data_IF_096400540075
#
_entry.id   IF_096400540075
#
_cell.length_a   1.000
_cell.length_b   1.000
_cell.length_c   1.000
_cell.angle_alpha   90.00
_cell.angle_beta   90.00
_cell.angle_gamma   90.00
#
_symmetry.space_group_name_H-M   'P 1'
#
loop_
_entity.id
_entity.type
_entity.pdbx_description
1 polymer ?
#
# COMPACT_ATOMS: atom_id res chain seq x y z
N UNK A 1 23.00 -14.12 2.00
CA UNK A 1 21.82 -14.14 2.44
C UNK A 1 21.28 -13.40 0.48
N UNK A 2 20.19 -13.61 0.13
CA UNK A 2 19.72 -13.19 -1.41
C UNK A 2 18.73 -12.01 -0.43
N UNK A 3 18.67 -10.99 -1.60
CA UNK A 3 18.27 -9.68 -1.51
C UNK A 3 17.63 -9.38 -2.68
N UNK A 4 15.80 -9.40 -2.02
CA UNK A 4 15.14 -8.63 -3.34
C UNK A 4 15.15 -7.24 -3.30
N UNK A 5 15.14 -6.94 -4.82
CA UNK A 5 15.44 -5.23 -5.04
C UNK A 5 14.35 -5.32 -5.75
N UNK A 6 13.21 -4.06 -5.59
CA UNK A 6 12.49 -3.43 -6.49
C UNK A 6 12.55 -1.81 -6.68
N UNK A 7 12.69 -1.26 -7.96
CA UNK A 7 12.97 0.61 -8.39
C UNK A 7 11.37 0.20 -9.30
N UNK A 8 9.91 0.85 -9.19
CA UNK A 8 9.16 0.85 -10.12
C UNK A 8 9.17 -1.01 -10.40
N UNK A 9 9.07 -0.73 -11.66
CA UNK A 9 9.04 -2.14 -12.75
C UNK A 9 10.42 -2.48 -13.10
N UNK A 10 10.98 -2.59 -12.06
CA UNK A 10 13.30 -3.20 -12.36
C UNK A 10 13.20 -3.99 -10.93
N UNK A 11 12.83 -4.57 -10.85
CA UNK A 11 13.18 -6.06 -9.71
C UNK A 11 14.59 -7.24 -9.97
N UNK A 12 14.80 -7.28 -9.20
CA UNK A 12 15.75 -8.84 -9.46
C UNK A 12 15.70 -9.11 -8.01
N UNK A 13 16.45 -10.65 -8.05
CA UNK A 13 16.55 -11.18 -7.16
C UNK A 13 18.31 -11.44 -7.33
N UNK A 14 18.99 -10.45 -5.81
CA UNK A 14 20.76 -10.82 -6.16
C UNK A 14 20.83 -12.15 -5.35
N UNK A 15 22.02 -12.32 -5.11
CA UNK A 15 22.69 -13.50 -4.30
C UNK A 15 23.52 -12.99 -3.47
N UNK A 16 24.13 -12.03 -3.58
CA UNK A 16 24.56 -11.39 -2.39
C UNK A 16 24.58 -9.82 -2.72
N UNK A 17 25.39 -8.86 -2.00
CA UNK A 17 25.68 -7.50 -1.98
C UNK A 17 26.35 -6.54 -2.99
N UNK A 18 27.20 -7.48 -3.46
CA UNK A 18 27.76 -7.01 -4.86
C UNK A 18 26.54 -6.84 -6.06
N UNK A 19 26.01 -7.88 -5.95
CA UNK A 19 25.23 -8.42 -7.31
C UNK A 19 23.74 -7.15 -7.13
N UNK A 20 23.73 -7.22 -6.27
CA UNK A 20 22.24 -5.73 -5.58
C UNK A 20 23.34 -4.48 -5.71
N UNK A 21 24.53 -4.19 -5.52
CA UNK A 21 24.84 -2.58 -6.01
C UNK A 21 25.23 -2.89 -7.68
N UNK A 22 25.62 -3.84 -8.18
CA UNK A 22 25.29 -4.09 -9.67
C UNK A 22 24.00 -3.74 -10.47
N UNK A 23 22.77 -4.43 -9.84
CA UNK A 23 21.94 -3.80 -10.51
C UNK A 23 21.24 -2.33 -10.04
N UNK A 24 21.77 -2.03 -8.93
CA UNK A 24 21.43 -1.00 -8.75
C UNK A 24 21.88 0.35 -9.42
N UNK A 25 23.39 0.05 -9.60
CA UNK A 25 24.55 0.93 -10.72
C UNK A 25 23.72 0.93 -12.13
N UNK A 26 22.99 -0.31 -12.52
CA UNK A 26 22.51 -0.07 -14.01
C UNK A 26 21.36 0.34 -13.67
N UNK A 27 20.87 0.94 -12.45
CA UNK A 27 20.03 2.03 -12.96
C UNK A 27 20.26 3.42 -13.27
N UNK A 28 19.55 4.85 -14.39
CA UNK A 28 20.25 5.41 -14.58
C UNK A 28 19.78 6.51 -13.38
N UNK A 29 18.76 6.70 -12.35
CA UNK A 29 18.10 7.11 -12.21
C UNK A 29 18.54 7.30 -10.64
N UNK A 30 19.54 6.64 -9.78
CA UNK A 30 19.97 5.45 -8.60
C UNK A 30 21.56 6.42 -8.72
N UNK A 31 21.66 7.43 -7.69
CA UNK A 31 23.35 7.82 -7.64
C UNK A 31 23.88 6.75 -6.32
N UNK A 32 24.67 6.16 -6.80
CA UNK A 32 25.70 5.17 -5.32
C UNK A 32 26.39 5.88 -5.00
N UNK A 33 26.45 6.79 -4.11
CA UNK A 33 27.71 7.05 -3.37
C UNK A 33 28.10 6.11 -2.34
N UNK A 34 29.00 6.26 -1.80
CA UNK A 34 29.90 5.87 -1.17
C UNK A 34 29.25 5.32 -0.03
N UNK A 35 28.80 6.63 0.68
CA UNK A 35 27.38 6.54 1.84
C UNK A 35 26.52 5.35 1.90
N UNK A 36 26.03 5.60 1.02
CA UNK A 36 24.91 4.48 0.75
C UNK A 36 25.13 3.07 0.22
N UNK A 37 25.87 3.02 -0.64
CA UNK A 37 26.89 1.45 -0.24
C UNK A 37 27.29 1.10 0.88
N UNK A 38 28.13 1.93 1.65
CA UNK A 38 28.34 1.04 2.78
C UNK A 38 26.74 0.71 3.66
N UNK A 39 26.10 1.76 3.98
CA UNK A 39 24.32 1.43 4.35
C UNK A 39 24.16 0.18 3.70
N UNK A 40 23.80 0.12 2.03
CA UNK A 40 23.24 -1.47 1.62
C UNK A 40 24.23 -2.19 2.48
N UNK A 41 25.73 -2.39 2.70
CA UNK A 41 26.70 -3.47 2.91
C UNK A 41 26.02 -4.00 4.04
N UNK A 42 26.17 -2.81 5.32
CA UNK A 42 25.77 -2.55 6.84
C UNK A 42 24.77 -3.50 7.00
N UNK A 43 23.77 -3.23 6.10
CA UNK A 43 21.83 -3.61 6.02
C UNK A 43 22.23 -5.15 5.92
N UNK A 44 22.69 -6.29 4.61
CA UNK A 44 23.06 -6.62 3.88
C UNK A 44 23.64 -7.56 5.40
N UNK A 45 24.72 -7.54 6.05
CA UNK A 45 25.40 -8.28 6.98
C UNK A 45 24.75 -8.03 8.55
N UNK A 46 23.68 -6.87 8.77
CA UNK A 46 22.70 -7.03 9.52
C UNK A 46 21.71 -8.07 10.35
N UNK A 47 21.41 -8.30 11.55
CA UNK A 47 20.17 -9.16 11.87
C UNK A 47 18.90 -8.49 11.88
N UNK A 48 18.81 -7.32 10.65
CA UNK A 48 17.44 -6.57 10.57
C UNK A 48 17.00 -6.89 9.28
N UNK A 49 15.78 -7.74 9.14
CA UNK A 49 15.20 -8.60 8.45
C UNK A 49 13.94 -7.58 8.06
N UNK A 50 13.58 -6.28 8.39
CA UNK A 50 12.55 -5.72 8.03
C UNK A 50 13.08 -4.92 6.94
N UNK A 51 11.99 -4.81 5.97
CA UNK A 51 11.81 -3.99 4.32
C UNK A 51 13.09 -3.08 4.19
N UNK A 52 14.26 -2.12 3.65
CA UNK A 52 14.90 -1.22 3.94
C UNK A 52 14.09 -0.40 2.47
N UNK A 53 13.45 0.87 2.79
CA UNK A 53 13.52 1.90 1.67
C UNK A 53 14.46 3.05 1.36
N UNK A 54 14.98 3.16 0.26
CA UNK A 54 16.05 4.31 -0.02
C UNK A 54 15.47 5.31 -0.86
N UNK A 55 15.30 7.02 -0.40
CA UNK A 55 14.54 7.73 -1.27
C UNK A 55 15.48 7.92 -2.11
N UNK A 56 15.44 7.55 -3.49
CA UNK A 56 15.89 8.49 -4.83
C UNK A 56 15.97 10.13 -4.89
N UNK A 57 14.54 10.05 -4.98
CA UNK A 57 13.85 11.56 -4.99
C UNK A 57 12.39 11.63 -4.83
N UNK A 58 11.74 12.79 -4.42
CA UNK A 58 10.43 13.30 -3.89
C UNK A 58 9.74 11.97 -4.35
N UNK A 59 9.00 11.14 -3.17
CA UNK A 59 7.84 10.19 -3.75
C UNK A 59 8.61 9.18 -4.61
N UNK A 60 10.05 8.65 -5.32
CA UNK A 60 10.92 8.06 -5.79
C UNK A 60 11.38 7.14 -5.03
N UNK A 61 11.92 6.09 -4.54
CA UNK A 61 12.05 4.79 -4.00
C UNK A 61 12.23 3.62 -4.42
N UNK A 62 13.68 3.09 -3.73
CA UNK A 62 13.54 1.51 -4.28
C UNK A 62 13.64 0.48 -3.17
N UNK A 63 13.18 -0.26 -2.71
CA UNK A 63 13.51 -1.06 -1.49
C UNK A 63 14.17 -2.21 -1.59
N UNK A 64 14.78 -2.67 -0.34
CA UNK A 64 15.81 -3.82 -0.54
C UNK A 64 14.80 -5.10 0.50
N UNK A 65 14.83 -6.00 0.41
CA UNK A 65 14.03 -7.22 1.21
C UNK A 65 15.33 -8.20 1.41
N UNK A 66 15.39 -8.65 2.34
CA UNK A 66 16.32 -10.00 2.81
C UNK A 66 15.43 -10.96 2.79
N UNK A 67 15.67 -11.78 2.03
CA UNK A 67 14.81 -13.54 1.30
C UNK A 67 15.91 -14.59 1.59
N UNK A 68 15.07 -15.48 2.12
CA UNK A 68 16.02 -16.84 1.78
C UNK A 68 15.12 -17.50 0.99
N UNK A 69 14.67 -16.64 -0.30
CA UNK A 69 13.82 -17.43 -1.43
C UNK A 69 15.09 -17.76 -2.52
N UNK A 70 15.47 -18.90 -3.44
CA UNK A 70 16.19 -19.20 -4.15
C UNK A 70 15.74 -18.56 -5.49
N UNK A 71 15.08 -18.64 -5.95
CA UNK A 71 14.40 -17.93 -6.90
C UNK A 71 13.21 -16.47 -7.01
N UNK A 72 13.23 -15.58 -8.00
CA UNK A 72 12.28 -15.09 -8.03
C UNK A 72 10.87 -15.13 -8.28
N UNK A 73 10.48 -16.51 -8.74
CA UNK A 73 9.22 -17.16 -8.47
C UNK A 73 8.68 -18.01 -6.85
N UNK A 74 9.40 -18.25 -6.15
CA UNK A 74 9.67 -18.52 -5.13
C UNK A 74 9.34 -17.51 -3.70
N UNK A 75 10.36 -16.13 -3.92
CA UNK A 75 10.09 -15.09 -3.98
C UNK A 75 8.60 -14.23 -4.06
N UNK A 76 8.06 -14.27 -5.25
CA UNK A 76 6.82 -13.86 -5.14
C UNK A 76 6.09 -14.71 -4.68
N UNK A 77 5.41 -16.16 -4.96
CA UNK A 77 5.03 -16.96 -3.66
C UNK A 77 4.95 -17.08 -2.73
N UNK A 78 6.08 -17.15 -1.82
CA UNK A 78 6.20 -17.32 -0.13
C UNK A 78 5.73 -15.86 0.40
N UNK A 79 5.57 -14.36 -0.32
CA UNK A 79 5.27 -13.27 -0.10
C UNK A 79 3.28 -13.81 -0.23
N UNK A 80 2.41 -14.65 -0.84
CA UNK A 80 1.14 -14.87 -1.19
C UNK A 80 1.02 -15.95 -0.11
N UNK A 81 2.33 -16.68 0.74
CA UNK A 81 2.07 -17.73 1.90
C UNK A 81 2.37 -16.88 3.01
N UNK A 82 3.27 -16.01 3.46
CA UNK A 82 3.19 -14.85 4.75
C UNK A 82 2.07 -14.03 5.23
N UNK A 83 1.33 -14.33 3.95
CA UNK A 83 -0.54 -13.93 4.83
C UNK A 83 -0.80 -15.47 5.59
N UNK A 84 -0.58 -16.20 5.80
CA UNK A 84 -0.90 -17.48 5.66
C UNK A 84 -0.36 -18.08 7.36
N UNK A 85 -0.26 -17.41 8.30
CA UNK A 85 -0.05 -17.30 9.91
C UNK A 85 -1.94 -17.81 10.32
N UNK A 86 -1.77 -19.30 10.93
CA UNK A 86 -3.49 -19.31 11.10
C UNK A 86 -3.97 -18.04 12.33
N UNK A 87 -4.56 -17.06 11.16
CA UNK A 87 -5.85 -16.44 11.32
C UNK A 87 -6.61 -17.33 10.23
N UNK A 88 -7.64 -18.04 10.46
CA UNK A 88 -8.79 -17.41 9.47
C UNK A 88 -9.15 -16.23 9.15
N UNK A 89 -8.34 -16.22 7.87
CA UNK A 89 -8.97 -15.39 6.87
C UNK A 89 -10.11 -15.38 7.16
N UNK A 90 -10.86 -15.00 7.26
CA UNK A 90 -12.14 -14.31 7.39
C UNK A 90 -12.34 -13.70 5.96
N UNK A 91 -11.88 -14.28 4.53
CA UNK A 91 -12.18 -13.45 3.29
C UNK A 91 -13.34 -12.72 4.08
N UNK A 92 -13.25 -11.47 3.12
CA UNK A 92 -14.11 -10.62 3.67
C UNK A 92 -14.84 -10.78 2.34
N UNK A 93 -15.87 -11.27 2.33
CA UNK A 93 -16.91 -11.58 1.51
C UNK A 93 -17.20 -10.51 0.15
N UNK A 94 -16.92 -9.11 0.84
CA UNK A 94 -16.90 -8.08 0.74
C UNK A 94 -15.83 -7.89 -0.89
N UNK A 95 -14.65 -7.85 -0.43
CA UNK A 95 -13.98 -7.76 -0.98
C UNK A 95 -14.40 -8.80 -2.47
N UNK A 96 -14.43 -9.84 -2.66
CA UNK A 96 -14.69 -10.69 -3.99
C UNK A 96 -15.85 -10.12 -4.73
N UNK A 97 -16.92 -9.62 -4.26
CA UNK A 97 -18.21 -8.35 -4.57
C UNK A 97 -17.84 -7.36 -5.23
N UNK A 98 -16.51 -7.23 -5.17
CA UNK A 98 -16.35 -4.92 -5.06
C UNK A 98 -16.58 -4.62 -6.45
N UNK A 99 -16.14 -5.95 -7.38
CA UNK A 99 -15.85 -4.99 -8.58
C UNK A 99 -17.90 -5.93 -9.39
N UNK A 100 -18.49 -6.29 -8.36
CA UNK A 100 -20.17 -7.03 -9.21
C UNK A 100 -20.95 -5.97 -9.08
N UNK A 101 -21.18 -6.16 -10.51
CA UNK A 101 -22.10 -4.88 -11.32
C UNK A 101 -23.35 -5.50 -10.82
N UNK A 102 -24.17 -4.51 -9.54
CA UNK A 102 -25.31 -5.10 -9.61
C UNK A 102 -25.97 -2.89 -8.84
N UNK A 103 -26.86 -2.76 -10.34
CA UNK A 103 -27.54 -1.49 -9.50
C UNK A 103 -28.05 -1.88 -8.42
N UNK A 104 -28.18 -0.57 -7.55
CA UNK A 104 -28.86 -0.16 -6.51
C UNK A 104 -28.57 0.62 -5.44
N UNK A 105 -29.17 1.28 -4.26
CA UNK A 105 -28.78 1.59 -3.01
C UNK A 105 -27.56 0.59 -2.34
N UNK A 106 -26.66 1.69 -2.17
CA UNK A 106 -25.39 0.89 -1.41
C UNK A 106 -25.47 1.58 -0.17
N UNK A 107 -25.02 1.30 1.17
CA UNK A 107 -24.33 1.55 2.23
C UNK A 107 -23.42 1.84 2.21
N UNK A 108 -21.99 2.54 1.87
CA UNK A 108 -20.45 2.36 2.17
C UNK A 108 -20.27 3.04 3.77
N UNK A 109 -19.36 2.11 4.39
CA UNK A 109 -18.49 2.44 5.66
C UNK A 109 -16.92 2.96 4.76
N UNK A 110 -16.69 4.08 5.56
CA UNK A 110 -14.75 4.48 5.29
C UNK A 110 -13.92 4.88 6.35
N UNK A 111 -13.24 4.52 6.62
CA UNK A 111 -12.41 4.67 7.84
C UNK A 111 -11.26 5.52 7.34
N UNK A 112 -10.82 6.30 7.16
CA UNK A 112 -9.64 7.21 6.74
C UNK A 112 -9.37 8.15 7.56
N UNK A 113 -7.72 8.76 7.31
CA UNK A 113 -7.40 9.92 8.27
C UNK A 113 -7.63 11.37 7.53
N UNK A 114 -8.52 11.88 8.70
CA UNK A 114 -8.91 13.57 8.10
C UNK A 114 -7.96 14.33 8.56
N UNK A 115 -7.50 14.87 7.68
CA UNK A 115 -6.64 16.34 8.57
C UNK A 115 -7.44 17.45 8.71
N UNK A 116 -7.48 17.96 10.00
CA UNK A 116 -8.32 18.98 10.60
C UNK A 116 -7.34 19.89 11.23
N UNK A 117 -7.64 21.23 10.86
CA UNK A 117 -6.89 22.25 11.16
C UNK A 117 -7.28 22.79 12.58
N UNK A 118 -6.28 22.77 13.84
CA UNK A 118 -6.15 23.57 14.74
C UNK A 118 -6.20 25.30 15.08
N UNK A 119 -7.29 25.96 15.10
CA UNK A 119 -7.35 27.54 15.39
C UNK A 119 -5.94 27.68 16.62
N UNK A 120 -6.22 26.95 17.42
CA UNK A 120 -5.19 27.22 18.67
C UNK A 120 -3.73 27.68 18.71
N UNK A 121 -3.40 26.26 17.72
CA UNK A 121 -1.76 26.34 17.57
C UNK A 121 -1.75 26.25 16.62
N UNK A 122 -2.38 26.87 15.20
CA UNK A 122 -1.78 27.28 13.92
C UNK A 122 -1.26 26.26 13.38
N UNK A 123 -1.82 24.28 13.81
CA UNK A 123 -1.48 23.62 13.18
C UNK A 123 -2.24 22.58 13.00
N UNK A 124 -1.75 21.58 11.74
CA UNK A 124 -2.38 20.75 11.57
C UNK A 124 -2.34 19.32 11.61
N UNK A 125 -3.28 18.53 12.40
CA UNK A 125 -3.68 16.93 12.60
C UNK A 125 -4.25 16.25 11.89
N UNK A 126 -3.70 14.73 11.90
CA UNK A 126 -4.21 13.60 11.63
C UNK A 126 -5.28 12.94 12.60
N UNK A 127 -6.55 12.79 12.11
CA UNK A 127 -7.65 12.25 12.83
C UNK A 127 -8.23 11.37 12.18
N UNK A 128 -8.48 10.03 12.53
CA UNK A 128 -9.04 8.85 12.64
C UNK A 128 -10.55 9.32 12.71
N UNK A 129 -11.13 8.96 11.11
CA UNK A 129 -12.66 9.66 11.00
C UNK A 129 -12.83 8.22 10.31
N UNK A 130 -14.82 8.07 10.95
CA UNK A 130 -15.47 7.50 10.02
C UNK A 130 -16.24 7.56 9.53
N UNK A 131 -16.43 7.81 8.39
CA UNK A 131 -17.91 8.07 7.45
C UNK A 131 -18.99 7.10 6.82
N UNK A 132 -19.78 7.09 6.94
CA UNK A 132 -21.11 6.12 6.49
C UNK A 132 -22.21 6.93 5.67
N UNK A 133 -22.58 6.34 4.35
CA UNK A 133 -23.42 7.04 3.19
C UNK A 133 -24.01 6.14 2.60
N UNK A 134 -25.63 6.41 2.58
CA UNK A 134 -25.88 5.90 1.29
C UNK A 134 -25.98 6.14 0.15
N UNK A 135 -25.40 5.55 -1.00
CA UNK A 135 -25.73 6.31 -2.13
C UNK A 135 -26.24 5.14 -2.92
N UNK A 136 -26.87 5.71 -4.89
CA UNK A 136 -26.83 5.51 -5.64
C UNK A 136 -25.47 4.43 -6.19
N UNK A 137 -25.45 3.50 -6.86
CA UNK A 137 -24.29 3.05 -7.04
C UNK A 137 -24.55 2.31 -8.02
N UNK A 138 -23.75 1.31 -8.95
CA UNK A 138 -23.45 0.52 -9.87
C UNK A 138 -22.60 -1.23 -9.47
N UNK A 139 -22.01 -0.72 -8.09
CA UNK A 139 -21.21 -2.14 -7.56
C UNK A 139 -20.51 -1.14 -6.13
N UNK A 140 -19.84 -2.14 -5.45
CA UNK A 140 -19.32 -2.04 -4.21
C UNK A 140 -17.97 -0.87 -4.36
N UNK A 141 -17.64 -1.07 -5.88
CA UNK A 141 -16.45 -0.02 -6.28
C UNK A 141 -16.77 1.58 -6.87
N UNK A 142 -17.74 1.58 -7.20
CA UNK A 142 -18.72 3.00 -7.37
C UNK A 142 -18.95 3.68 -5.95
N UNK A 143 -19.56 2.76 -5.50
CA UNK A 143 -20.38 2.84 -3.91
C UNK A 143 -18.83 3.91 -3.13
N UNK A 144 -17.96 3.54 -2.91
CA UNK A 144 -16.18 3.86 -2.57
C UNK A 144 -15.87 5.29 -3.41
N UNK A 145 -16.04 5.03 -4.80
CA UNK A 145 -15.34 6.11 -5.56
C UNK A 145 -16.26 7.44 -5.35
N UNK A 146 -17.80 7.12 -5.30
CA UNK A 146 -18.70 8.26 -4.94
C UNK A 146 -19.00 8.91 -3.39
N UNK A 147 -18.41 8.05 -2.57
CA UNK A 147 -18.01 8.92 -1.22
C UNK A 147 -16.52 9.62 -0.78
N UNK A 148 -15.62 8.44 -1.69
CA UNK A 148 -14.31 10.02 -1.61
C UNK A 148 -14.30 10.66 -2.42
N UNK A 149 -15.18 10.86 -3.93
CA UNK A 149 -15.27 12.22 -4.49
C UNK A 149 -16.04 13.19 -3.70
N UNK A 150 -17.32 12.66 -3.21
CA UNK A 150 -18.15 13.61 -2.05
C UNK A 150 -16.80 14.42 -1.16
N UNK A 151 -16.39 13.23 -0.28
CA UNK A 151 -15.26 13.62 0.61
C UNK A 151 -14.16 15.19 0.25
N UNK A 152 -13.49 14.49 -0.96
CA UNK A 152 -12.07 15.34 -1.44
C UNK A 152 -12.32 16.88 -1.36
N UNK A 153 -14.32 16.93 -1.67
CA UNK A 153 -13.99 18.45 -1.68
C UNK A 153 -14.54 19.15 -0.27
N UNK A 154 -14.70 18.07 0.54
CA UNK A 154 -15.12 18.44 2.16
C UNK A 154 -14.05 18.25 3.01
N UNK A 155 -13.23 18.02 3.07
CA UNK A 155 -11.95 17.45 3.65
C UNK A 155 -10.57 18.09 3.24
N UNK A 156 -9.67 18.79 3.98
CA UNK A 156 -8.70 18.90 3.66
C UNK A 156 -7.92 18.12 2.75
N UNK A 157 -7.29 18.18 1.67
CA UNK A 157 -6.47 17.81 0.72
C UNK A 157 -5.53 16.85 0.92
N UNK A 158 -4.79 17.40 1.75
CA UNK A 158 -4.19 16.48 2.91
C UNK A 158 -4.69 14.64 3.65
N UNK A 159 -5.09 14.90 3.49
CA UNK A 159 -6.55 14.12 4.58
C UNK A 159 -6.22 12.82 3.40
N UNK A 160 -6.16 11.08 4.20
CA UNK A 160 -5.60 10.09 3.26
C UNK A 160 -6.14 8.88 3.39
N UNK A 161 -6.98 9.09 2.20
CA UNK A 161 -8.14 7.79 2.48
C UNK A 161 -7.62 6.22 1.44
N UNK A 162 -7.69 5.06 2.33
CA UNK A 162 -7.49 3.73 2.27
C UNK A 162 -7.62 3.16 0.94
N UNK A 163 -7.45 2.57 0.16
CA UNK A 163 -7.99 1.41 -0.54
C UNK A 163 -9.15 0.89 -0.37
N UNK A 164 -10.13 1.03 -1.72
CA UNK A 164 -11.58 0.32 -1.57
C UNK A 164 -11.06 -1.52 -1.15
N UNK A 165 -9.76 -1.75 -1.80
CA UNK A 165 -9.58 -3.44 -1.31
C UNK A 165 -8.89 -3.72 0.13
N UNK A 166 -8.78 -2.43 1.31
CA UNK A 166 -8.62 -2.95 2.20
C UNK A 166 -9.31 -2.68 3.21
N UNK A 167 -8.87 -3.05 4.55
CA UNK A 167 -9.81 -3.39 5.57
C UNK A 167 -10.64 -1.96 6.33
N UNK A 168 -9.85 -1.00 5.63
CA UNK A 168 -10.97 0.17 5.73
C UNK A 168 -11.99 0.70 5.40
N UNK A 169 -13.04 -0.10 4.53
CA UNK A 169 -13.88 0.22 3.73
C UNK A 169 -14.63 -0.97 3.36
N UNK A 170 -16.02 -1.10 3.74
CA UNK A 170 -16.71 -2.08 3.99
C UNK A 170 -18.16 -1.08 3.04
N UNK A 171 -19.23 -2.38 1.78
CA UNK A 171 -20.49 -2.14 1.82
C UNK A 171 -21.10 -2.99 1.96
N UNK A 172 -22.57 -2.62 1.59
CA UNK A 172 -23.92 -3.55 1.41
C UNK A 172 -24.60 -2.82 0.64
N UNK A 173 -25.19 -4.05 0.18
CA UNK A 173 -25.95 -3.35 -1.07
C UNK A 173 -27.71 -3.61 -0.11
N UNK A 174 -28.57 -2.55 -0.28
CA UNK A 174 -29.32 -1.75 0.19
C UNK A 174 -31.19 -2.54 -0.37
N UNK A 175 -30.41 -2.75 -1.92
CA UNK A 175 -31.81 -2.93 -2.73
C UNK A 175 -31.82 -2.39 -4.30
N UNK A 176 -32.41 -2.56 -5.20
CA UNK A 176 -32.77 -1.33 -6.39
C UNK A 176 -33.42 -0.16 -6.11
N UNK A 177 -32.88 0.93 -6.96
CA UNK A 177 -33.86 1.81 -6.54
C UNK A 177 -35.13 1.50 -7.19
N UNK A 178 -36.12 2.03 -7.45
CA UNK A 178 -37.05 2.18 -8.18
C UNK A 178 -37.30 3.42 -9.18
#
# INVERSE_FOLDING_TARGET
>A
MNLYLRYFDNETLAYNVEEALDFLASIPDIQLTPELEDDIRLYAESDVYYPKRYKVRPRIYFIIIKTEAETMLDFKQKKAVRTGGVTLKKDNPTIMHLNEERDGWYEGTLSFKRVVYIAATGKHEYRDTTFVAQCKSVSGIDCYNRIVDYLKDRVDSRSQFPSAKGKNFSFRYLGMWK
#
